data_IF_551881240686
#
_entry.id   IF_551881240686
#
_cell.length_a   1.000
_cell.length_b   1.000
_cell.length_c   1.000
_cell.angle_alpha   90.00
_cell.angle_beta   90.00
_cell.angle_gamma   90.00
#
_symmetry.space_group_name_H-M   'P 1'
#
loop_
_entity.id
_entity.type
_entity.pdbx_description
1 polymer ?
#
# COMPACT_ATOMS: atom_id res chain seq x y z
N UNK A 1 -24.50 5.96 10.04
CA UNK A 1 -23.93 4.90 10.13
C UNK A 1 -24.45 3.53 10.21
N UNK A 2 -24.30 3.17 8.99
CA UNK A 2 -24.65 1.20 9.16
C UNK A 2 -23.83 0.59 9.29
N UNK A 3 -24.02 -0.12 10.55
CA UNK A 3 -23.20 -1.33 11.41
C UNK A 3 -23.92 -2.68 10.90
N UNK A 4 -23.91 -3.73 10.04
CA UNK A 4 -24.28 -4.84 9.94
C UNK A 4 -23.48 -5.69 10.06
N UNK A 5 -24.00 -6.12 11.68
CA UNK A 5 -22.98 -7.12 12.29
C UNK A 5 -23.94 -8.32 11.22
N UNK A 6 -23.35 -9.31 10.82
CA UNK A 6 -23.54 -10.59 10.34
C UNK A 6 -23.90 -11.36 11.49
N UNK A 7 -24.53 -11.48 12.30
CA UNK A 7 -24.67 -12.45 14.07
C UNK A 7 -24.45 -13.83 12.89
N UNK A 8 -23.26 -14.55 13.73
CA UNK A 8 -23.18 -15.98 13.74
C UNK A 8 -24.74 -16.77 14.12
N UNK A 9 -24.79 -17.47 13.20
CA UNK A 9 -26.04 -18.90 13.37
C UNK A 9 -25.71 -19.82 14.38
N UNK A 10 -26.49 -20.16 15.86
CA UNK A 10 -25.81 -21.07 16.32
C UNK A 10 -25.38 -22.28 15.64
N UNK A 11 -24.61 -22.78 16.00
CA UNK A 11 -24.05 -23.95 15.74
C UNK A 11 -25.08 -25.12 16.99
N UNK A 12 -25.96 -25.63 15.56
CA UNK A 12 -26.66 -26.76 16.06
C UNK A 12 -26.26 -27.85 16.38
N UNK A 13 -26.51 -27.96 17.58
CA UNK A 13 -26.11 -29.32 18.92
C UNK A 13 -27.25 -29.88 18.63
N UNK A 14 -26.86 -31.31 18.14
CA UNK A 14 -27.77 -32.83 17.91
C UNK A 14 -27.93 -33.33 19.46
N UNK A 15 -29.35 -33.28 19.50
CA UNK A 15 -29.47 -34.57 20.88
C UNK A 15 -30.22 -35.53 20.19
N UNK A 16 -28.98 -36.68 19.93
CA UNK A 16 -29.48 -38.03 19.59
C UNK A 16 -30.49 -38.55 20.65
N UNK A 17 -31.83 -38.56 20.43
CA UNK A 17 -32.93 -39.77 21.30
C UNK A 17 -33.58 -40.61 20.41
N UNK A 18 -33.26 -41.96 20.40
CA UNK A 18 -33.78 -43.22 19.67
C UNK A 18 -34.82 -43.31 20.07
N UNK A 19 -35.54 -43.46 19.09
CA UNK A 19 -36.64 -44.65 19.22
C UNK A 19 -36.76 -44.85 17.50
N UNK A 20 -36.93 -46.56 17.49
CA UNK A 20 -37.16 -47.44 16.21
C UNK A 20 -38.44 -47.39 15.38
N UNK A 21 -38.35 -47.88 14.45
CA UNK A 21 -39.51 -48.47 13.88
C UNK A 21 -38.99 -48.92 12.32
N UNK A 22 -38.61 -50.28 11.87
CA UNK A 22 -38.10 -50.85 10.43
C UNK A 22 -39.11 -51.11 9.84
N UNK A 23 -38.34 -51.03 8.38
CA UNK A 23 -38.66 -51.61 7.85
C UNK A 23 -37.70 -51.85 6.54
N UNK A 24 -37.41 -53.38 5.64
CA UNK A 24 -36.90 -53.11 4.99
C UNK A 24 -37.11 -53.45 3.55
N UNK A 25 -36.35 -52.07 2.96
CA UNK A 25 -36.26 -53.41 1.66
C UNK A 25 -34.96 -51.88 0.39
N UNK A 26 -34.48 -53.09 0.06
CA UNK A 26 -33.38 -52.87 -0.94
C UNK A 26 -32.70 -51.73 -1.77
N UNK A 27 -31.44 -51.64 -1.40
CA UNK A 27 -31.04 -50.98 -2.59
C UNK A 27 -30.16 -49.84 -2.95
N UNK A 28 -29.00 -49.44 -2.49
CA UNK A 28 -28.05 -48.28 -3.61
C UNK A 28 -27.05 -48.91 -2.42
N UNK A 29 -25.81 -49.14 -2.89
CA UNK A 29 -24.30 -48.83 -2.19
C UNK A 29 -24.30 -47.14 -1.68
N UNK A 30 -24.76 -46.78 -1.18
CA UNK A 30 -24.78 -45.51 -0.90
C UNK A 30 -23.23 -44.94 0.19
N UNK A 31 -22.25 -45.88 -0.25
CA UNK A 31 -21.18 -45.25 0.43
C UNK A 31 -21.10 -44.01 0.82
N UNK A 32 -21.39 -43.25 2.11
CA UNK A 32 -21.18 -42.02 2.71
C UNK A 32 -19.41 -41.61 2.40
N UNK A 33 -19.48 -40.45 1.65
CA UNK A 33 -18.20 -40.02 1.47
C UNK A 33 -17.79 -39.54 2.53
N UNK A 34 -16.63 -40.21 3.05
CA UNK A 34 -15.95 -40.11 4.27
C UNK A 34 -15.62 -37.84 4.15
N UNK A 35 -16.49 -37.92 5.48
CA UNK A 35 -16.31 -36.45 5.43
C UNK A 35 -14.69 -36.16 5.78
N UNK A 36 -14.06 -35.33 4.48
CA UNK A 36 -12.76 -35.19 5.17
C UNK A 36 -12.70 -34.49 6.09
N UNK A 37 -12.20 -34.65 7.44
CA UNK A 37 -11.88 -34.30 8.16
C UNK A 37 -10.96 -33.16 7.65
N UNK A 38 -10.95 -32.10 6.76
CA UNK A 38 -10.16 -30.45 6.39
C UNK A 38 -9.53 -30.19 7.87
N UNK A 39 -8.68 -30.18 8.35
CA UNK A 39 -8.05 -29.69 9.30
C UNK A 39 -8.11 -28.07 8.86
N UNK A 40 -9.40 -28.03 9.29
CA UNK A 40 -9.13 -26.29 9.31
C UNK A 40 -8.30 -25.76 10.07
N UNK A 41 -7.67 -24.89 9.56
CA UNK A 41 -6.08 -24.12 10.42
C UNK A 41 -7.36 -23.28 11.36
N UNK A 42 -7.19 -23.31 12.21
CA UNK A 42 -7.54 -22.26 13.26
C UNK A 42 -7.25 -20.25 12.61
N UNK A 43 -8.62 -20.01 12.61
CA UNK A 43 -8.30 -18.38 12.29
C UNK A 43 -7.58 -17.84 12.92
N UNK A 44 -6.40 -17.04 12.90
CA UNK A 44 -6.56 -15.94 13.66
C UNK A 44 -7.39 -14.57 13.83
N UNK A 45 -6.35 -14.02 15.02
CA UNK A 45 -7.34 -12.91 15.51
C UNK A 45 -7.90 -11.64 14.43
N UNK A 46 -9.01 -11.66 14.14
CA UNK A 46 -10.04 -10.29 13.46
C UNK A 46 -8.60 -9.39 12.97
N UNK A 47 -8.46 -8.90 11.82
CA UNK A 47 -7.72 -7.74 11.36
C UNK A 47 -8.80 -6.76 11.07
N UNK A 48 -8.31 -5.29 11.75
CA UNK A 48 -9.60 -4.00 11.36
C UNK A 48 -8.82 -3.78 9.80
N UNK A 49 -8.90 -3.32 8.98
CA UNK A 49 -8.18 -2.17 7.61
C UNK A 49 -9.34 -1.60 7.54
N UNK A 50 -8.27 -0.13 7.65
CA UNK A 50 -9.46 1.33 7.33
C UNK A 50 -9.31 1.48 5.69
N UNK A 51 -10.15 1.95 5.12
CA UNK A 51 -9.51 2.45 3.62
C UNK A 51 -10.10 3.75 3.27
N UNK A 52 -9.08 4.83 2.94
CA UNK A 52 -9.71 5.75 2.30
C UNK A 52 -9.89 5.85 1.01
N UNK A 53 -11.34 7.00 0.40
CA UNK A 53 -11.70 6.91 -1.41
C UNK A 53 -11.87 5.24 -1.60
N UNK A 54 -12.76 5.34 -0.89
CA UNK A 54 -12.83 3.54 -0.30
C UNK A 54 -13.99 3.55 -2.10
N UNK A 55 -14.45 4.73 -2.48
CA UNK A 55 -15.67 4.38 -3.61
C UNK A 55 -14.65 4.74 -4.80
N UNK A 56 -13.60 4.97 -4.33
CA UNK A 56 -12.86 5.06 -5.90
C UNK A 56 -11.93 3.78 -6.74
N UNK A 57 -11.82 4.04 -7.94
CA UNK A 57 -11.16 2.99 -8.95
C UNK A 57 -9.73 1.90 -8.25
N UNK A 58 -9.00 2.69 -7.62
CA UNK A 58 -8.05 1.64 -6.84
C UNK A 58 -8.47 0.62 -6.03
N UNK A 59 -9.76 1.03 -4.66
CA UNK A 59 -10.27 0.50 -4.21
C UNK A 59 -11.20 -0.61 -4.43
N UNK A 60 -11.93 -0.20 -5.62
CA UNK A 60 -12.97 -1.50 -6.21
C UNK A 60 -11.65 -2.50 -6.89
N UNK A 61 -9.99 -2.83 -6.73
CA UNK A 61 -9.69 -3.71 -7.44
C UNK A 61 -9.08 -4.31 -5.94
N UNK A 62 -8.69 -3.00 -4.80
CA UNK A 62 -7.74 -4.00 -4.13
C UNK A 62 -8.77 -4.34 -2.75
N UNK A 63 -10.20 -4.17 -2.50
CA UNK A 63 -11.35 -4.38 -1.53
C UNK A 63 -11.48 -6.13 -1.78
N UNK A 64 -11.42 -6.65 -3.29
CA UNK A 64 -11.66 -7.73 -3.30
C UNK A 64 -10.54 -8.79 -3.09
N UNK A 65 -9.29 -8.26 -3.32
CA UNK A 65 -8.09 -8.40 -2.98
C UNK A 65 -7.89 -8.91 -1.72
N UNK A 66 -8.60 -8.21 -0.81
CA UNK A 66 -8.28 -7.70 0.82
C UNK A 66 -8.82 -9.07 0.97
N UNK A 67 -10.10 -8.84 0.61
CA UNK A 67 -11.30 -9.51 1.31
C UNK A 67 -11.35 -11.32 0.64
N UNK A 68 -10.53 -11.83 -0.40
CA UNK A 68 -10.20 -13.18 -0.87
C UNK A 68 -9.22 -13.65 -0.18
N UNK A 69 -8.22 -13.01 0.79
CA UNK A 69 -7.36 -13.81 2.15
C UNK A 69 -5.71 -13.24 0.94
N UNK A 70 -5.64 -12.80 -0.07
CA UNK A 70 -4.75 -12.28 -0.92
C UNK A 70 -3.63 -11.56 -0.20
N UNK A 71 -3.72 -11.16 0.43
CA UNK A 71 -3.05 -10.24 0.96
C UNK A 71 -2.36 -10.45 2.49
N UNK A 72 -3.03 -11.72 3.38
CA UNK A 72 -3.13 -11.67 4.78
C UNK A 72 -2.62 -12.61 4.87
N UNK A 73 -3.61 -13.85 4.00
CA UNK A 73 -3.77 -15.50 4.16
C UNK A 73 -5.23 -16.13 3.95
N UNK A 74 -4.91 -17.15 3.87
CA UNK A 74 -6.26 -17.54 3.89
C UNK A 74 -6.37 -18.26 5.31
N UNK A 75 -5.85 -18.51 6.23
CA UNK A 75 -6.18 -18.25 8.10
C UNK A 75 -6.42 -16.99 8.57
N UNK A 76 -6.63 -15.38 7.56
CA UNK A 76 -6.63 -14.42 8.41
C UNK A 76 -8.17 -13.91 8.30
N UNK A 77 -9.09 -13.35 8.90
CA UNK A 77 -10.36 -13.07 8.80
C UNK A 77 -9.77 -11.76 9.28
N UNK A 78 -10.75 -10.70 8.35
CA UNK A 78 -10.48 -9.48 7.97
C UNK A 78 -12.03 -8.35 8.14
N UNK A 79 -11.72 -7.21 8.83
CA UNK A 79 -13.09 -5.82 9.41
C UNK A 79 -12.63 -5.22 8.00
N UNK A 80 -12.91 -4.96 7.16
CA UNK A 80 -13.52 -3.66 6.10
C UNK A 80 -13.98 -2.31 6.71
N UNK A 81 -13.35 -1.31 6.77
CA UNK A 81 -13.37 -0.01 7.19
C UNK A 81 -13.71 1.27 6.28
N UNK A 82 -14.42 1.48 5.57
CA UNK A 82 -14.57 2.35 4.36
C UNK A 82 -14.81 3.76 4.44
N UNK A 83 -13.64 4.49 4.17
CA UNK A 83 -14.14 5.46 4.14
C UNK A 83 -14.27 6.80 2.78
N UNK A 84 -15.28 6.70 3.11
CA UNK A 84 -15.76 8.00 1.86
C UNK A 84 -15.26 9.57 1.84
N UNK A 85 -16.23 10.25 1.03
CA UNK A 85 -16.75 11.38 1.19
C UNK A 85 -18.34 11.83 1.11
N UNK A 86 -18.61 12.87 1.17
CA UNK A 86 -20.10 12.73 1.28
C UNK A 86 -20.69 13.00 -0.41
N UNK A 87 -19.71 13.39 -0.99
CA UNK A 87 -20.41 12.94 -2.34
C UNK A 87 -20.20 11.96 -3.02
N UNK A 88 -19.76 11.35 -2.03
CA UNK A 88 -19.49 9.32 -2.88
C UNK A 88 -20.26 8.58 -1.84
N UNK A 89 -21.04 8.50 -1.15
CA UNK A 89 -21.71 7.80 -0.09
C UNK A 89 -22.33 6.93 -1.26
N UNK A 90 -23.22 7.32 -2.48
CA UNK A 90 -23.82 6.34 -2.62
C UNK A 90 -22.98 5.37 -3.49
N UNK A 91 -21.85 5.76 -4.11
CA UNK A 91 -20.81 4.81 -4.74
C UNK A 91 -20.17 3.86 -3.39
N UNK A 92 -19.91 4.39 -2.26
CA UNK A 92 -19.47 3.43 -1.16
C UNK A 92 -20.37 2.37 -0.93
N UNK A 93 -21.87 2.74 -0.75
CA UNK A 93 -23.06 1.66 -0.56
C UNK A 93 -22.88 0.94 -1.96
N UNK A 94 -22.85 1.02 -2.99
CA UNK A 94 -22.66 0.33 -3.67
C UNK A 94 -21.68 -0.97 -3.71
N UNK A 95 -20.40 -0.39 -3.36
CA UNK A 95 -19.19 -0.92 -3.56
C UNK A 95 -19.13 -2.07 -2.00
N UNK A 96 -20.42 -1.75 -0.96
CA UNK A 96 -20.60 -2.47 0.05
C UNK A 96 -20.96 -3.73 -0.61
N UNK A 97 -22.42 -3.29 -1.19
CA UNK A 97 -23.30 -4.44 -1.36
C UNK A 97 -22.40 -5.47 -2.77
N UNK A 98 -21.68 -4.90 -3.05
CA UNK A 98 -20.57 -5.96 -4.04
C UNK A 98 -19.83 -6.97 -3.01
N UNK A 99 -19.35 -6.11 -1.98
CA UNK A 99 -18.69 -7.45 -1.13
C UNK A 99 -19.58 -7.92 -0.11
N UNK A 100 -20.61 -7.78 -0.24
CA UNK A 100 -21.52 -8.77 0.47
C UNK A 100 -22.44 -9.76 -0.60
N UNK A 101 -21.96 -9.58 -2.10
CA UNK A 101 -22.08 -10.39 -2.99
C UNK A 101 -21.46 -11.36 -3.71
N UNK A 102 -20.43 -10.61 -3.15
CA UNK A 102 -18.85 -11.85 -3.13
C UNK A 102 -18.56 -13.08 -2.59
N UNK A 103 -19.47 -13.40 -1.31
CA UNK A 103 -19.73 -14.07 -0.63
C UNK A 103 -18.15 -14.78 0.25
N UNK A 104 -17.18 -14.32 0.45
CA UNK A 104 -15.92 -13.74 1.04
C UNK A 104 -16.10 -14.72 2.37
N UNK A 105 -15.38 -15.64 2.73
CA UNK A 105 -15.69 -16.37 4.19
C UNK A 105 -14.87 -15.59 5.24
N UNK A 106 -13.48 -14.81 4.63
CA UNK A 106 -12.67 -14.03 5.35
C UNK A 106 -13.28 -13.04 6.04
N UNK A 107 -13.89 -12.16 4.55
CA UNK A 107 -14.45 -10.78 5.07
C UNK A 107 -15.54 -10.93 6.58
N UNK A 108 -15.42 -10.28 7.50
CA UNK A 108 -16.30 -11.01 8.59
C UNK A 108 -17.14 -9.84 8.81
N UNK A 109 -16.71 -8.03 8.81
CA UNK A 109 -17.40 -7.31 8.49
C UNK A 109 -17.07 -6.34 7.46
N UNK A 110 -18.42 -5.44 7.27
CA UNK A 110 -18.01 -4.21 6.30
C UNK A 110 -18.61 -3.37 7.06
N UNK A 111 -18.04 -1.97 6.79
CA UNK A 111 -18.88 -0.80 7.77
C UNK A 111 -18.01 0.30 6.96
N UNK A 112 -19.27 1.41 6.92
CA UNK A 112 -18.85 2.42 5.48
C UNK A 112 -19.56 3.78 6.42
N UNK A 113 -18.95 4.50 5.82
CA UNK A 113 -18.72 6.29 6.46
C UNK A 113 -18.02 7.44 6.15
N UNK A 114 -18.07 9.00 6.36
CA UNK A 114 -17.56 9.44 6.22
C UNK A 114 -16.91 10.46 6.68
N UNK A 115 -16.75 9.78 8.49
CA UNK A 115 -16.25 10.51 9.47
C UNK A 115 -15.14 9.81 9.46
N UNK A 116 -13.36 10.43 9.99
CA UNK A 116 -12.33 9.08 9.96
C UNK A 116 -12.17 8.66 11.38
N UNK A 117 -13.14 9.78 12.57
CA UNK A 117 -12.71 9.46 13.70
C UNK A 117 -13.57 7.98 14.13
N UNK A 118 -14.41 7.38 13.18
CA UNK A 118 -15.76 6.51 13.30
C UNK A 118 -14.68 5.36 12.63
N UNK A 119 -14.10 5.59 11.59
CA UNK A 119 -13.91 4.74 10.47
C UNK A 119 -13.03 4.23 10.48
N UNK A 120 -11.78 4.84 11.53
CA UNK A 120 -10.55 4.57 11.95
C UNK A 120 -10.37 3.71 12.99
N UNK A 121 -11.53 3.87 14.01
CA UNK A 121 -11.50 3.33 14.95
C UNK A 121 -11.10 1.69 15.44
N UNK A 122 -10.04 1.46 16.10
CA UNK A 122 -9.39 0.25 16.02
C UNK A 122 -8.86 -0.57 15.03
N UNK A 123 -8.41 0.51 13.93
CA UNK A 123 -7.84 0.00 12.41
C UNK A 123 -6.40 -0.50 13.54
N UNK A 124 -6.20 -1.71 12.54
CA UNK A 124 -5.12 -2.08 12.69
C UNK A 124 -3.68 -1.76 11.56
N UNK A 125 -4.50 -1.51 10.37
CA UNK A 125 -4.31 -1.57 9.25
C UNK A 125 -4.79 -0.17 8.91
N UNK A 126 -4.37 0.94 7.77
CA UNK A 126 -4.88 2.16 7.61
C UNK A 126 -4.26 2.71 5.81
N UNK A 127 -5.02 2.27 4.88
CA UNK A 127 -5.12 2.47 3.54
C UNK A 127 -5.13 3.88 2.93
N UNK A 128 -4.38 4.86 3.40
CA UNK A 128 -4.60 6.28 2.59
C UNK A 128 -4.63 6.53 1.61
N UNK A 129 -6.20 6.28 0.99
CA UNK A 129 -5.74 6.52 -1.00
C UNK A 129 -6.05 7.74 -1.29
N UNK A 130 -7.25 7.84 -0.46
CA UNK A 130 -8.12 9.31 -1.20
C UNK A 130 -7.09 10.55 -0.80
N UNK A 131 -6.99 11.58 -2.03
CA UNK A 131 -6.78 12.71 -1.99
C UNK A 131 -7.39 13.18 -3.16
N UNK A 132 -7.37 14.69 -2.92
CA UNK A 132 -8.15 15.11 -4.15
C UNK A 132 -7.01 15.30 -5.59
N UNK A 133 -8.12 14.89 -6.73
CA UNK A 133 -6.39 14.85 -7.98
C UNK A 133 -6.14 16.19 -8.18
N UNK A 134 -4.86 16.14 -9.02
CA UNK A 134 -4.57 17.89 -9.32
C UNK A 134 -5.33 18.04 -10.71
N UNK A 135 -6.28 18.83 -10.72
CA UNK A 135 -6.74 19.67 -12.18
C UNK A 135 -6.15 20.49 -12.94
N UNK A 136 -6.67 20.72 -14.10
CA UNK A 136 -5.37 21.68 -14.59
C UNK A 136 -5.64 23.13 -14.49
N UNK A 137 -4.35 23.84 -14.47
CA UNK A 137 -4.19 25.08 -14.24
C UNK A 137 -3.95 24.75 -12.38
N UNK A 138 -4.23 23.78 -11.53
CA UNK A 138 -3.88 24.02 -10.53
C UNK A 138 -2.09 23.67 -10.19
N UNK A 139 -1.61 24.74 -9.10
CA UNK A 139 -0.54 24.90 -8.70
C UNK A 139 -0.04 23.97 -7.55
N UNK A 140 1.39 23.58 -7.74
CA UNK A 140 2.13 22.47 -7.11
C UNK A 140 1.64 22.58 -5.44
N UNK A 141 1.82 23.84 -4.82
CA UNK A 141 1.50 23.70 -3.56
C UNK A 141 0.47 24.01 -3.46
N UNK A 142 -0.42 24.61 -4.53
CA UNK A 142 -2.10 24.20 -4.05
C UNK A 142 -2.53 22.80 -3.62
N UNK A 143 -2.19 22.01 -4.45
CA UNK A 143 -2.43 20.34 -3.85
C UNK A 143 -1.84 20.04 -2.65
N UNK A 144 -0.21 20.37 -2.54
CA UNK A 144 -0.09 20.13 -1.60
C UNK A 144 -0.42 20.89 0.16
N UNK A 145 -0.65 22.03 -0.09
CA UNK A 145 -1.53 22.18 0.81
C UNK A 145 -3.07 21.60 1.39
N UNK A 146 -4.23 21.47 0.08
CA UNK A 146 -5.14 20.85 0.24
C UNK A 146 -5.44 19.51 1.01
N UNK A 147 -4.66 18.54 -0.33
CA UNK A 147 -4.37 17.38 0.53
C UNK A 147 -3.59 17.02 1.62
N UNK A 148 -2.37 17.83 2.29
CA UNK A 148 -1.90 18.02 3.79
C UNK A 148 -2.88 18.26 4.41
N UNK A 149 -4.12 19.15 4.25
CA UNK A 149 -4.88 19.45 5.48
C UNK A 149 -5.61 18.31 5.53
N UNK A 150 -6.62 17.32 4.64
CA UNK A 150 -6.88 15.80 4.86
C UNK A 150 -5.86 15.15 5.46
N UNK A 151 -5.02 15.15 5.04
CA UNK A 151 -3.99 14.01 5.65
C UNK A 151 -3.67 14.13 7.42
N UNK A 152 -3.61 15.74 7.27
CA UNK A 152 -3.30 16.22 8.94
C UNK A 152 -4.61 15.83 9.65
N UNK A 153 -5.73 15.49 9.07
CA UNK A 153 -7.11 15.62 10.01
C UNK A 153 -7.31 13.91 10.30
N UNK A 154 -6.83 13.03 8.38
CA UNK A 154 -6.79 11.88 9.35
C UNK A 154 -5.47 11.51 10.30
N UNK A 155 -4.54 12.16 10.22
CA UNK A 155 -3.36 11.88 11.91
C UNK A 155 -3.89 11.71 12.58
N UNK A 156 -4.65 13.04 13.13
CA UNK A 156 -5.24 13.50 14.25
C UNK A 156 -6.61 12.42 14.55
N UNK A 157 -7.02 11.86 13.80
CA UNK A 157 -8.22 10.78 13.57
C UNK A 157 -7.40 9.05 14.04
N UNK A 158 -6.23 9.31 13.16
CA UNK A 158 -6.06 7.42 13.38
C UNK A 158 -5.27 7.74 15.07
N UNK A 159 -4.62 9.02 15.25
CA UNK A 159 -4.30 9.49 16.86
C UNK A 159 -4.90 8.93 17.64
N UNK A 160 -5.80 9.36 17.85
CA UNK A 160 -7.24 9.48 18.69
C UNK A 160 -7.77 8.04 18.73
N UNK A 161 -8.14 7.55 18.10
CA UNK A 161 -9.08 5.95 17.28
C UNK A 161 -8.69 4.55 17.23
N UNK A 162 -7.53 5.17 16.40
CA UNK A 162 -6.84 3.90 15.68
C UNK A 162 -6.09 2.74 16.71
N UNK A 163 -5.54 1.54 16.45
CA UNK A 163 -4.16 0.61 17.48
C UNK A 163 -3.65 1.38 17.16
N UNK A 164 -2.63 1.12 18.70
CA UNK A 164 -1.36 1.85 19.67
C UNK A 164 -0.20 1.62 17.92
N UNK A 165 -0.43 0.24 17.72
CA UNK A 165 0.81 -0.16 16.66
C UNK A 165 -0.13 -0.10 15.15
N UNK A 166 -1.21 0.99 14.75
CA UNK A 166 -1.55 0.68 13.14
C UNK A 166 -0.45 1.25 12.29
N UNK A 167 -0.98 0.53 11.34
CA UNK A 167 0.00 0.35 10.11
C UNK A 167 -0.64 1.17 9.24
N UNK A 168 0.25 2.62 8.81
CA UNK A 168 -0.23 3.42 7.85
C UNK A 168 0.48 3.29 6.57
N UNK A 169 -0.55 3.44 5.35
CA UNK A 169 0.12 3.49 3.68
C UNK A 169 -0.69 4.23 3.03
N UNK A 170 0.34 5.90 2.55
CA UNK A 170 -0.19 6.02 2.02
C UNK A 170 -0.15 6.41 0.50
N UNK A 171 -1.27 6.44 -0.10
CA UNK A 171 -0.92 6.08 -1.81
C UNK A 171 -1.59 7.56 -2.47
N UNK A 172 -2.40 8.30 -1.82
CA UNK A 172 -3.09 9.56 -2.02
C UNK A 172 -2.16 11.04 -2.23
N UNK A 173 -1.52 11.34 -3.34
CA UNK A 173 -0.44 12.05 -3.93
C UNK A 173 -0.31 12.93 -3.07
N UNK A 174 0.64 14.26 -2.52
CA UNK A 174 2.16 13.79 -3.14
C UNK A 174 2.03 12.55 -2.06
N UNK A 175 2.63 11.35 -1.86
CA UNK A 175 2.62 10.28 -0.95
C UNK A 175 3.28 10.57 0.22
N UNK A 176 4.31 10.76 0.09
CA UNK A 176 5.93 10.96 0.59
C UNK A 176 5.32 12.40 2.02
N UNK A 177 4.70 13.41 1.59
CA UNK A 177 4.50 14.44 2.12
C UNK A 177 3.29 14.61 2.75
N UNK A 178 2.66 13.86 2.45
CA UNK A 178 0.84 13.39 2.82
C UNK A 178 1.09 12.64 3.62
N UNK A 179 2.31 11.65 3.79
CA UNK A 179 2.51 11.00 4.77
C UNK A 179 3.51 11.76 6.24
N UNK A 180 4.11 12.35 5.41
CA UNK A 180 5.18 13.11 6.84
C UNK A 180 4.20 14.29 7.61
N UNK A 181 2.46 14.58 7.05
CA UNK A 181 1.65 15.39 7.55
C UNK A 181 1.19 14.49 8.60
N UNK A 182 0.77 13.33 8.01
CA UNK A 182 -0.32 12.16 8.68
C UNK A 182 0.75 11.76 10.01
N UNK A 183 1.81 11.85 9.78
CA UNK A 183 2.75 11.32 10.72
C UNK A 183 2.84 12.67 12.14
N UNK A 184 3.35 13.29 11.88
CA UNK A 184 3.65 14.62 12.63
C UNK A 184 1.98 15.06 13.43
N UNK A 185 1.00 14.68 13.17
CA UNK A 185 -0.23 15.27 13.22
C UNK A 185 -0.69 13.89 14.41
N UNK A 186 0.00 12.87 14.36
CA UNK A 186 -0.39 11.37 15.02
C UNK A 186 0.90 10.95 16.21
N UNK A 187 1.17 11.98 17.07
CA UNK A 187 2.44 11.79 17.77
C UNK A 187 2.37 10.71 18.98
N UNK A 188 1.07 9.80 19.34
CA UNK A 188 1.07 8.87 20.15
C UNK A 188 1.22 7.91 19.23
N UNK A 189 1.71 7.50 17.98
CA UNK A 189 1.69 6.62 17.10
C UNK A 189 3.20 6.32 16.53
N UNK A 190 4.00 5.56 16.65
CA UNK A 190 5.64 5.19 16.03
C UNK A 190 5.54 5.78 14.53
N UNK A 191 6.00 6.70 14.51
CA UNK A 191 6.40 7.14 13.21
C UNK A 191 6.84 6.18 11.90
N UNK A 192 7.95 5.07 12.77
CA UNK A 192 8.06 4.21 11.90
C UNK A 192 7.08 3.59 11.48
N UNK A 193 5.61 3.62 11.46
CA UNK A 193 4.71 2.94 10.96
C UNK A 193 3.95 3.71 9.76
N UNK A 194 4.35 4.65 9.22
CA UNK A 194 4.27 5.61 7.88
C UNK A 194 4.81 5.60 7.19
N UNK A 195 3.92 4.65 6.16
CA UNK A 195 4.73 4.26 4.54
C UNK A 195 4.12 5.23 3.68
N UNK A 196 4.36 5.79 2.66
CA UNK A 196 4.47 5.99 1.49
C UNK A 196 4.53 5.38 0.09
N UNK A 197 3.83 4.90 -0.42
CA UNK A 197 3.79 3.79 -1.59
C UNK A 197 4.91 4.35 -2.61
N UNK A 198 5.86 3.73 -2.99
CA UNK A 198 6.70 3.78 -4.15
C UNK A 198 7.12 2.08 -4.62
N UNK A 199 6.03 1.23 -4.25
CA UNK A 199 6.24 -0.32 -4.76
C UNK A 199 5.83 -0.40 -6.51
N UNK A 200 4.87 0.66 -6.71
CA UNK A 200 4.90 0.50 -8.20
C UNK A 200 5.49 0.72 -9.21
N UNK A 201 6.16 2.06 -8.51
CA UNK A 201 7.49 2.03 -9.52
C UNK A 201 8.82 1.03 -9.42
N UNK A 202 8.84 0.46 -8.41
CA UNK A 202 9.58 -0.62 -7.77
C UNK A 202 8.83 -1.56 -9.19
N UNK A 203 8.21 -2.30 -8.58
CA UNK A 203 7.07 -3.34 -9.66
C UNK A 203 7.39 -3.02 -11.43
N UNK A 204 7.20 -1.77 -11.70
CA UNK A 204 7.52 -1.01 -12.65
C UNK A 204 8.77 -1.33 -13.52
N UNK A 205 9.87 -0.81 -12.56
CA UNK A 205 11.63 -0.79 -12.74
C UNK A 205 11.83 -2.28 -12.68
N UNK A 206 11.22 -3.44 -11.88
CA UNK A 206 11.67 -4.97 -12.18
C UNK A 206 11.25 -5.38 -13.71
N UNK A 207 9.81 -5.05 -14.33
CA UNK A 207 9.54 -5.42 -15.63
C UNK A 207 10.42 -4.77 -16.71
N UNK A 208 10.90 -3.44 -16.42
CA UNK A 208 11.90 -2.52 -17.99
C UNK A 208 13.57 -3.25 -17.87
N UNK A 209 13.69 -3.77 -16.58
CA UNK A 209 15.14 -4.64 -16.16
C UNK A 209 15.10 -6.00 -16.97
N UNK A 210 13.70 -6.69 -16.74
CA UNK A 210 13.82 -8.11 -16.90
C UNK A 210 13.48 -7.76 -18.48
N UNK A 211 12.27 -7.11 -19.06
CA UNK A 211 12.69 -6.68 -20.16
C UNK A 211 14.05 -6.42 -21.45
N UNK A 212 14.59 -5.33 -20.46
CA UNK A 212 16.20 -5.02 -21.12
C UNK A 212 16.63 -6.19 -21.12
N UNK A 213 16.59 -7.36 -20.34
CA UNK A 213 17.56 -8.16 -19.80
C UNK A 213 17.38 -9.60 -20.87
N UNK A 214 16.00 -9.64 -21.68
CA UNK A 214 15.15 -10.72 -22.21
C UNK A 214 15.19 -11.96 -20.86
N UNK A 215 14.51 -11.50 -20.14
CA UNK A 215 14.27 -12.21 -19.00
C UNK A 215 13.24 -11.88 -18.52
N UNK A 216 12.61 -12.97 -17.58
CA UNK A 216 11.21 -13.01 -16.83
C UNK A 216 11.21 -12.18 -15.56
N UNK A 217 10.37 -11.05 -15.34
CA UNK A 217 10.62 -10.56 -13.99
C UNK A 217 10.94 -10.68 -12.79
N UNK A 218 10.32 -12.34 -12.44
CA UNK A 218 10.16 -13.10 -11.33
C UNK A 218 12.78 -13.81 -11.42
N UNK A 219 13.36 -12.82 -11.97
CA UNK A 219 14.53 -13.16 -11.79
C UNK A 219 14.97 -11.59 -11.79
N UNK A 220 14.51 -10.55 -11.27
CA UNK A 220 14.77 -9.54 -10.79
C UNK A 220 14.64 -8.99 -9.66
N UNK A 221 15.99 -9.13 -8.57
CA UNK A 221 15.87 -8.61 -7.59
C UNK A 221 16.69 -7.16 -7.01
N UNK A 222 16.76 -7.42 -5.70
CA UNK A 222 17.05 -5.93 -5.27
C UNK A 222 17.04 -4.56 -5.42
N UNK A 223 15.78 -4.37 -6.58
CA UNK A 223 15.01 -3.12 -6.75
C UNK A 223 14.89 -2.36 -5.74
N UNK A 224 15.34 -1.22 -5.70
CA UNK A 224 15.12 -0.19 -4.92
C UNK A 224 14.55 0.89 -5.74
N UNK A 225 13.73 1.20 -5.02
CA UNK A 225 13.71 3.22 -5.39
C UNK A 225 14.06 3.78 -4.42
N UNK A 226 14.90 4.68 -4.81
CA UNK A 226 14.77 5.47 -3.36
C UNK A 226 13.89 7.18 -4.38
N UNK A 227 13.90 8.09 -2.51
CA UNK A 227 13.07 9.22 -2.99
C UNK A 227 11.50 9.50 -2.80
N UNK A 228 11.28 10.76 -3.29
CA UNK A 228 9.85 11.11 -3.82
C UNK A 228 9.38 10.59 -4.77
N UNK A 229 7.95 9.84 -4.06
CA UNK A 229 7.22 9.54 -5.61
C UNK A 229 7.12 10.65 -6.27
N UNK A 230 8.05 11.19 -7.48
CA UNK A 230 7.63 11.82 -8.34
C UNK A 230 8.97 11.85 -9.00
N UNK A 231 9.16 12.68 -10.07
CA UNK A 231 10.57 12.69 -11.37
C UNK A 231 11.84 12.68 -10.64
N UNK A 232 11.41 13.23 -9.42
CA UNK A 232 13.21 13.00 -8.78
C UNK A 232 13.41 11.32 -8.47
N UNK A 233 12.29 10.56 -8.49
CA UNK A 233 12.42 9.25 -7.68
C UNK A 233 13.88 8.62 -8.42
N UNK A 234 14.38 7.79 -7.82
CA UNK A 234 15.78 7.44 -8.32
C UNK A 234 15.28 5.69 -8.22
N UNK A 235 15.07 4.98 -9.48
CA UNK A 235 15.37 3.67 -9.87
C UNK A 235 16.42 3.14 -9.68
N UNK A 236 17.09 2.68 -8.36
CA UNK A 236 18.55 2.17 -8.44
C UNK A 236 19.08 0.76 -9.12
N UNK A 237 19.62 1.00 -10.77
CA UNK A 237 20.09 -0.33 -10.86
C UNK A 237 21.63 -0.76 -10.61
N UNK A 238 21.88 0.12 -9.75
CA UNK A 238 23.55 -0.44 -9.51
C UNK A 238 23.27 -1.45 -8.01
N UNK A 239 22.54 -1.49 -7.42
CA UNK A 239 22.21 -2.29 -6.81
C UNK A 239 21.17 -3.63 -6.91
N UNK A 240 20.61 -3.61 -7.49
CA UNK A 240 19.56 -4.49 -8.58
C UNK A 240 20.19 -5.48 -8.92
N UNK A 241 20.09 -6.82 -9.08
CA UNK A 241 20.13 -8.05 -9.53
C UNK A 241 19.51 -8.58 -10.21
N UNK A 242 20.00 -9.46 -11.62
CA UNK A 242 19.35 -10.27 -12.47
C UNK A 242 19.59 -12.08 -12.24
N UNK A 243 18.80 -13.02 -11.88
CA UNK A 243 19.44 -14.05 -11.40
C UNK A 243 20.83 -14.08 -10.83
N UNK A 244 20.67 -13.50 -9.55
CA UNK A 244 21.56 -12.94 -8.45
C UNK A 244 22.95 -12.45 -9.03
N UNK A 245 22.52 -12.06 -10.15
CA UNK A 245 24.22 -11.36 -10.34
C UNK A 245 23.78 -10.00 -10.78
N UNK A 246 24.14 -8.96 -10.40
CA UNK A 246 24.44 -7.47 -10.57
C UNK A 246 24.35 -7.27 -11.77
N UNK A 247 23.12 -6.27 -11.89
CA UNK A 247 22.39 -5.97 -13.52
C UNK A 247 23.60 -4.76 -14.08
N UNK A 248 24.47 -4.54 -13.99
CA UNK A 248 25.93 -3.96 -14.57
C UNK A 248 26.56 -5.41 -15.68
N UNK A 249 26.48 -6.50 -14.69
CA UNK A 249 27.16 -7.55 -15.38
C UNK A 249 26.28 -8.33 -16.24
N UNK A 250 24.79 -7.40 -16.48
CA UNK A 250 23.74 -8.68 -17.49
C UNK A 250 23.59 -7.56 -18.57
N UNK A 251 22.85 -6.41 -17.89
CA UNK A 251 22.99 -5.17 -18.80
C UNK A 251 24.24 -4.32 -19.14
N UNK A 252 24.88 -4.76 -19.99
CA UNK A 252 26.08 -3.90 -21.03
C UNK A 252 25.94 -2.71 -21.32
N UNK A 253 24.86 -1.72 -21.41
CA UNK A 253 24.26 -0.92 -21.70
C UNK A 253 24.43 0.14 -20.42
N UNK A 254 25.31 0.42 -20.45
CA UNK A 254 25.48 1.64 -19.21
C UNK A 254 24.67 2.65 -19.35
N UNK A 255 24.72 3.50 -20.57
CA UNK A 255 23.90 4.20 -21.21
C UNK A 255 22.26 4.32 -20.94
N UNK A 256 21.69 3.38 -21.35
CA UNK A 256 20.38 2.72 -21.05
C UNK A 256 20.41 2.83 -20.36
N UNK A 257 21.27 2.42 -18.90
CA UNK A 257 20.89 2.42 -17.18
C UNK A 257 20.40 3.52 -17.07
N UNK A 258 21.72 4.66 -17.11
CA UNK A 258 21.78 6.00 -16.55
C UNK A 258 20.85 6.98 -17.52
N UNK A 259 20.21 6.95 -18.83
CA UNK A 259 19.46 8.11 -19.02
C UNK A 259 18.36 7.20 -19.34
N UNK A 260 17.95 6.28 -20.03
CA UNK A 260 16.50 5.54 -20.34
C UNK A 260 15.65 5.28 -19.64
N UNK A 261 16.48 4.45 -18.53
CA UNK A 261 15.92 3.50 -17.66
C UNK A 261 15.17 4.17 -16.49
N UNK A 262 15.69 5.08 -16.25
CA UNK A 262 14.86 6.27 -15.04
C UNK A 262 13.76 6.60 -15.85
N UNK A 263 14.13 7.12 -17.00
CA UNK A 263 12.71 8.18 -17.82
C UNK A 263 11.69 6.93 -18.03
N UNK A 264 11.65 5.67 -18.52
CA UNK A 264 11.08 4.70 -18.68
C UNK A 264 9.59 4.51 -17.59
N UNK A 265 10.54 4.39 -16.71
CA UNK A 265 10.04 4.14 -15.36
C UNK A 265 9.02 4.65 -14.82
N UNK A 266 9.67 6.47 -14.97
CA UNK A 266 9.21 7.72 -14.93
C UNK A 266 7.50 7.93 -15.48
N UNK A 267 8.02 7.80 -16.57
CA UNK A 267 6.70 8.27 -18.06
C UNK A 267 5.29 6.94 -18.16
N UNK A 268 6.16 5.79 -17.13
CA UNK A 268 4.82 4.54 -17.58
C UNK A 268 3.68 4.76 -17.35
N UNK A 269 3.27 5.72 -16.26
CA UNK A 269 1.76 6.00 -15.99
C UNK A 269 1.27 6.58 -17.27
N UNK A 270 1.80 7.52 -17.79
CA UNK A 270 1.71 8.67 -19.03
C UNK A 270 1.02 7.75 -19.91
N UNK A 271 2.32 6.53 -20.48
CA UNK A 271 2.06 5.67 -21.39
C UNK A 271 1.26 4.90 -21.56
N UNK A 272 0.64 4.42 -19.77
CA UNK A 272 -0.57 3.76 -19.66
C UNK A 272 -1.78 4.14 -20.04
N UNK A 273 -1.59 5.98 -19.40
CA UNK A 273 -3.15 6.32 -20.10
C UNK A 273 -3.37 6.72 -21.26
N UNK A 274 -2.26 7.43 -22.29
CA UNK A 274 -2.61 7.00 -23.57
C UNK A 274 -2.71 5.78 -24.20
N UNK A 275 -2.56 4.61 -23.85
CA UNK A 275 -3.12 3.47 -24.71
C UNK A 275 -4.34 2.75 -23.87
N UNK A 276 -4.98 3.33 -22.53
CA UNK A 276 -5.87 2.46 -21.53
C UNK A 276 -7.23 3.61 -21.21
N UNK A 277 -7.01 5.43 -21.89
CA UNK A 277 -7.67 6.37 -21.77
C UNK A 277 -7.88 6.31 -20.08
N UNK A 278 -7.40 5.92 -19.22
CA UNK A 278 -7.77 6.06 -17.23
C UNK A 278 -6.37 5.29 -16.83
N UNK A 279 -6.10 5.95 -15.71
CA UNK A 279 -5.37 5.56 -14.29
C UNK A 279 -5.17 4.28 -14.49
N UNK A 280 -3.78 4.11 -13.77
CA UNK A 280 -3.17 2.34 -13.88
C UNK A 280 -3.82 1.83 -12.65
N UNK A 281 -5.15 2.27 -12.26
CA UNK A 281 -5.44 1.44 -11.13
C UNK A 281 -5.28 0.04 -10.70
N UNK A 282 -5.71 -0.90 -11.36
CA UNK A 282 -5.38 -2.19 -11.31
C UNK A 282 -3.81 -2.75 -10.74
N UNK A 283 -2.83 -1.78 -11.48
CA UNK A 283 -1.37 -2.35 -11.40
C UNK A 283 -1.53 -1.52 -9.99
N UNK A 284 -1.85 -0.49 -9.46
CA UNK A 284 -1.62 0.43 -7.97
C UNK A 284 -2.38 -0.25 -6.80
N UNK A 285 -3.66 -0.97 -7.24
CA UNK A 285 -3.68 -2.32 -6.41
C UNK A 285 -3.34 -3.55 -5.88
N UNK A 286 -2.38 -3.87 -7.27
CA UNK A 286 -1.69 -4.68 -7.10
C UNK A 286 -0.18 -4.57 -6.30
N UNK A 287 0.34 -3.46 -6.57
CA UNK A 287 1.40 -2.71 -5.66
C UNK A 287 1.50 -2.54 -3.90
N UNK A 288 -0.55 -2.12 -3.90
CA UNK A 288 -0.77 -1.84 -2.51
C UNK A 288 -0.78 -3.38 -1.82
N UNK A 289 -1.09 -4.28 -2.65
CA UNK A 289 -1.11 -5.84 -1.89
C UNK A 289 0.15 -6.04 -1.52
N UNK A 290 1.34 -5.83 -2.67
CA UNK A 290 2.77 -6.30 -2.71
C UNK A 290 3.05 -5.42 -1.43
N UNK A 291 2.87 -4.48 -1.37
CA UNK A 291 3.66 -3.61 -0.17
C UNK A 291 3.09 -3.76 1.04
N UNK A 292 1.60 -4.01 1.45
CA UNK A 292 1.19 -4.99 2.60
C UNK A 292 1.80 -6.29 2.73
N UNK A 293 1.93 -6.95 2.07
CA UNK A 293 2.52 -8.70 1.88
C UNK A 293 4.28 -8.74 2.26
N UNK A 294 4.96 -7.78 1.61
CA UNK A 294 6.53 -7.36 2.10
C UNK A 294 6.81 -6.99 3.64
N UNK A 295 5.44 -6.19 4.63
CA UNK A 295 4.85 -6.19 6.17
C UNK A 295 5.21 -7.51 6.52
N UNK A 296 4.15 -8.55 6.22
CA UNK A 296 3.27 -9.51 6.75
C UNK A 296 3.97 -10.83 6.23
N UNK A 297 4.77 -10.68 5.88
CA UNK A 297 5.52 -12.01 5.04
C UNK A 297 7.13 -11.71 4.86
N UNK A 298 8.11 -12.56 5.64
CA UNK A 298 9.61 -12.56 5.72
C UNK A 298 9.91 -12.21 4.71
N UNK A 299 10.77 -11.24 4.31
CA UNK A 299 11.36 -11.11 3.20
C UNK A 299 11.93 -12.08 2.69
N UNK A 300 12.63 -12.34 1.45
CA UNK A 300 13.19 -13.51 1.13
C UNK A 300 14.89 -13.24 1.57
N UNK A 301 15.65 -14.14 1.49
CA UNK A 301 16.78 -14.16 2.41
C UNK A 301 17.45 -12.99 1.04
N UNK A 302 18.36 -11.60 1.34
CA UNK A 302 19.01 -10.90 0.99
C UNK A 302 18.24 -10.06 -0.14
N UNK A 303 17.09 -10.19 -0.33
CA UNK A 303 16.36 -9.07 -0.92
C UNK A 303 15.56 -8.77 0.12
N UNK A 304 15.03 -7.37 -0.52
CA UNK A 304 14.04 -6.26 -0.39
C UNK A 304 12.92 -5.78 -0.93
N UNK A 305 12.46 -4.41 -0.32
CA UNK A 305 10.82 -3.61 -0.43
C UNK A 305 11.35 -2.27 -0.54
N UNK A 306 10.97 -1.60 -1.54
CA UNK A 306 11.08 -0.13 -1.62
C UNK A 306 9.66 0.28 -0.65
N UNK A 307 10.10 1.62 0.32
CA UNK A 307 9.12 1.97 1.00
C UNK A 307 9.59 3.43 1.50
N UNK A 308 8.77 4.73 1.13
CA UNK A 308 8.57 5.78 1.57
C UNK A 308 8.72 5.74 3.19
N UNK A 309 9.65 6.06 3.79
CA UNK A 309 9.28 5.82 5.53
C UNK A 309 10.42 6.92 6.01
N UNK A 310 9.73 7.43 7.49
CA UNK A 310 10.41 8.13 8.37
C UNK A 310 12.13 7.81 8.27
N UNK A 311 12.82 9.11 7.70
CA UNK A 311 14.35 8.96 8.01
C UNK A 311 15.38 9.42 8.74
N UNK A 312 14.73 9.71 10.44
CA UNK A 312 15.44 9.44 11.83
C UNK A 312 16.09 8.74 11.72
N UNK A 313 17.27 8.93 11.91
CA UNK A 313 18.33 7.46 12.09
C UNK A 313 18.67 6.44 11.28
N UNK A 314 18.55 6.78 9.85
CA UNK A 314 18.53 6.43 8.44
C UNK A 314 20.18 6.44 8.76
N UNK A 315 21.17 4.85 7.93
CA UNK A 315 22.13 5.12 8.07
C UNK A 315 23.28 5.69 6.46
N UNK A 316 22.58 6.36 6.03
CA UNK A 316 22.66 6.33 4.41
C UNK A 316 23.03 7.95 3.92
N UNK A 317 23.00 8.65 5.18
CA UNK A 317 23.27 10.27 5.12
C UNK A 317 22.36 11.10 4.89
N UNK A 318 20.83 10.30 4.90
CA UNK A 318 19.83 11.10 4.27
C UNK A 318 19.21 12.41 5.04
N UNK A 319 18.93 13.53 4.55
CA UNK A 319 18.26 14.39 5.84
C UNK A 319 16.96 13.67 6.98
N UNK A 320 17.13 13.75 8.04
CA UNK A 320 15.93 13.41 9.05
C UNK A 320 15.21 13.90 8.61
N UNK A 321 14.04 13.87 9.19
CA UNK A 321 12.54 14.14 9.81
C UNK A 321 12.14 14.45 7.99
N UNK A 322 12.09 13.53 7.38
CA UNK A 322 11.19 13.53 6.22
C UNK A 322 10.74 11.75 5.67
N UNK A 323 9.92 11.87 4.85
CA UNK A 323 9.60 10.46 4.33
C UNK A 323 9.84 10.32 2.98
N UNK A 324 11.28 9.09 3.25
CA UNK A 324 12.03 9.15 2.16
C UNK A 324 12.41 7.52 1.66
N UNK A 325 11.87 7.18 0.32
CA UNK A 325 11.72 5.84 0.14
C UNK A 325 13.12 5.21 -0.34
N UNK A 326 13.09 4.18 0.82
CA UNK A 326 14.36 3.65 1.24
C UNK A 326 14.29 1.93 1.23
N UNK A 327 15.03 1.45 0.87
CA UNK A 327 15.12 -0.40 1.07
C UNK A 327 15.02 -0.59 1.97
N UNK A 328 14.19 -1.51 2.37
CA UNK A 328 13.45 -2.37 3.58
C UNK A 328 13.72 -3.61 3.66
N UNK A 329 13.75 -4.21 4.53
CA UNK A 329 13.41 -5.64 5.04
C UNK A 329 12.57 -6.16 6.26
N UNK A 330 11.34 -7.00 6.34
CA UNK A 330 10.81 -7.29 7.08
C UNK A 330 10.65 -8.88 7.87
N UNK A 331 10.70 -9.05 8.53
CA UNK A 331 10.33 -10.20 9.12
C UNK A 331 9.10 -11.14 9.46
N UNK A 332 7.85 -10.44 8.44
CA UNK A 332 6.69 -10.68 8.39
C UNK A 332 5.59 -10.35 9.74
N UNK A 333 6.18 -9.07 10.63
CA UNK A 333 5.68 -9.28 11.78
C UNK A 333 5.25 -7.68 11.12
N UNK A 334 4.85 -7.19 10.60
CA UNK A 334 4.32 -5.65 9.94
C UNK A 334 5.54 -4.36 10.45
N UNK A 335 6.73 -4.93 10.87
CA UNK A 335 7.72 -3.76 10.98
C UNK A 335 8.74 -4.12 9.71
N UNK A 336 9.97 -3.46 9.77
CA UNK A 336 11.03 -3.31 8.73
C UNK A 336 12.23 -2.94 9.35
N UNK A 337 13.15 -2.97 9.24
CA UNK A 337 14.43 -2.59 9.26
C UNK A 337 15.14 -2.21 7.81
N UNK A 338 15.81 -0.98 8.09
CA UNK A 338 16.48 -0.17 6.70
C UNK A 338 17.75 -1.34 6.15
N UNK A 339 18.18 -1.54 4.94
CA UNK A 339 19.39 -2.45 4.72
C UNK A 339 20.57 -1.98 4.87
N UNK A 340 21.63 -2.41 5.65
CA UNK A 340 23.15 -1.77 5.53
C UNK A 340 23.60 -1.60 4.76
N UNK A 341 23.85 -3.14 3.92
CA UNK A 341 24.52 -3.18 3.00
C UNK A 341 24.68 -2.56 1.48
N UNK A 342 24.09 -1.29 1.47
CA UNK A 342 23.63 -1.17 0.29
C UNK A 342 24.93 -0.32 -0.99
N UNK A 343 25.56 -0.34 -1.76
CA UNK A 343 26.43 0.31 -2.57
C UNK A 343 26.19 1.29 -2.99
N UNK A 344 26.51 2.62 -2.59
CA UNK A 344 26.50 4.24 -3.25
C UNK A 344 27.85 4.26 -4.37
N UNK A 345 27.42 4.84 -5.59
CA UNK A 345 28.41 5.93 -5.80
C UNK A 345 28.21 7.38 -6.19
N UNK A 346 28.87 8.31 -7.01
CA UNK A 346 28.57 9.37 -7.29
C UNK A 346 27.38 9.83 -7.80
N UNK A 347 26.73 8.76 -9.09
CA UNK A 347 25.80 9.03 -9.91
C UNK A 347 24.61 8.63 -9.32
N UNK A 348 24.65 7.68 -8.26
CA UNK A 348 23.09 7.34 -7.47
C UNK A 348 23.43 8.23 -6.48
N UNK A 349 24.16 8.70 -5.56
CA UNK A 349 24.44 9.64 -4.52
C UNK A 349 23.70 10.91 -5.52
N UNK A 350 24.44 11.59 -6.18
CA UNK A 350 23.99 12.35 -6.75
C UNK A 350 22.32 12.97 -6.85
N UNK A 351 21.69 11.52 -7.44
CA UNK A 351 20.38 11.93 -7.96
C UNK A 351 19.64 11.68 -6.67
N UNK A 352 19.79 10.60 -5.58
CA UNK A 352 19.52 10.63 -4.41
C UNK A 352 19.08 12.04 -3.69
N UNK A 353 20.42 13.27 -3.47
CA UNK A 353 20.15 14.40 -3.21
C UNK A 353 19.61 15.60 -4.03
N UNK A 354 19.14 15.11 -4.95
CA UNK A 354 18.15 15.92 -5.70
C UNK A 354 16.59 15.53 -5.18
N UNK A 355 16.49 14.46 -5.41
CA UNK A 355 15.31 13.69 -4.37
C UNK A 355 15.04 14.35 -3.15
N UNK A 356 15.77 14.56 -2.26
CA UNK A 356 15.89 14.54 -1.32
C UNK A 356 15.46 16.74 -1.04
N UNK A 357 16.47 17.22 -1.83
CA UNK A 357 16.32 18.66 -2.41
C UNK A 357 14.81 18.86 -2.20
N UNK A 358 14.28 18.36 -2.90
CA UNK A 358 12.75 18.40 -3.59
C UNK A 358 12.26 18.27 -2.29
N UNK A 359 12.19 17.32 -1.05
CA UNK A 359 11.35 16.48 -0.26
C UNK A 359 11.41 17.30 1.20
N UNK A 360 12.91 18.10 1.45
CA UNK A 360 12.86 19.23 2.15
C UNK A 360 12.19 20.74 1.48
N UNK A 361 11.99 20.74 0.34
CA UNK A 361 11.49 22.20 -0.24
C UNK A 361 9.38 21.73 0.46
N UNK A 362 9.02 20.32 -0.38
CA UNK A 362 8.03 20.38 0.39
C UNK A 362 7.47 20.48 1.24
N UNK A 363 8.15 19.55 2.17
CA UNK A 363 8.20 20.12 3.76
C UNK A 363 8.07 21.22 4.16
N UNK A 364 8.76 22.84 3.99
CA UNK A 364 8.91 23.55 4.07
C UNK A 364 7.87 24.20 3.97
N UNK A 365 6.84 23.83 2.44
CA UNK A 365 5.74 24.10 1.87
C UNK A 365 4.57 23.96 2.81
N UNK A 366 4.63 22.96 3.64
CA UNK A 366 3.73 22.64 4.73
C UNK A 366 3.81 22.64 5.95
N UNK A 367 4.52 23.35 6.19
CA UNK A 367 5.30 23.50 7.81
C UNK A 367 4.20 24.07 8.53
N UNK A 368 2.82 25.00 8.33
CA UNK A 368 1.80 24.90 8.33
C UNK A 368 0.99 23.94 9.30
N UNK A 369 1.48 23.16 8.19
CA UNK A 369 0.24 21.53 8.74
C UNK A 369 1.08 20.51 9.65
N UNK A 370 2.88 20.84 9.42
CA UNK A 370 3.58 19.70 10.30
C UNK A 370 3.76 20.41 11.72
N UNK A 371 3.49 21.83 11.84
CA UNK A 371 3.48 22.00 13.49
C UNK A 371 5.60 22.95 13.46
N UNK A 372 5.70 23.34 12.28
CA UNK A 372 7.52 24.04 11.99
C UNK A 372 6.91 25.41 11.58
N UNK A 373 5.90 25.87 11.84
CA UNK A 373 5.68 27.64 11.67
C UNK A 373 5.21 27.91 10.35
N UNK A 374 5.72 28.99 9.61
CA UNK A 374 5.02 29.25 8.59
C UNK A 374 5.74 28.63 7.21
N UNK A 375 4.53 28.49 6.25
CA UNK A 375 5.07 27.51 4.74
C UNK A 375 5.51 28.66 4.33
N UNK A 376 6.47 28.29 3.73
CA UNK A 376 7.65 28.74 2.54
C UNK A 376 7.38 27.51 1.24
N UNK A 377 7.14 28.09 -0.09
CA UNK A 377 6.93 27.02 -1.30
C UNK A 377 8.04 27.66 -2.03
N UNK A 378 9.51 27.13 -2.13
CA UNK A 378 10.12 26.98 -3.05
C UNK A 378 10.26 25.65 -3.79
N UNK A 379 8.93 25.58 -4.65
CA UNK A 379 9.01 23.99 -5.26
C UNK A 379 9.85 24.02 -6.59
N UNK A 380 10.23 23.02 -7.45
CA UNK A 380 10.62 22.98 -8.84
C UNK A 380 9.50 22.86 -9.80
N UNK A 381 9.76 23.07 -10.52
CA UNK A 381 9.20 22.97 -11.78
C UNK A 381 7.86 21.76 -12.13
N UNK A 382 6.96 21.34 -12.33
CA UNK A 382 6.25 20.06 -12.25
C UNK A 382 7.15 19.07 -12.47
N UNK A 383 6.82 18.49 -11.51
CA UNK A 383 7.59 16.61 -10.92
C UNK A 383 6.48 15.40 -10.45
N UNK A 384 4.88 15.83 -10.78
CA UNK A 384 3.99 15.16 -10.80
C UNK A 384 4.66 13.59 -11.54
N UNK A 385 4.09 12.46 -11.45
CA UNK A 385 4.31 11.66 -12.28
C UNK A 385 3.71 11.14 -13.56
N UNK A 386 3.60 11.27 -14.87
CA UNK A 386 2.82 11.21 -16.13
C UNK A 386 2.08 9.89 -15.37
N UNK A 387 0.57 10.45 -15.05
CA UNK A 387 -0.16 9.52 -15.44
C UNK A 387 -0.73 8.81 -13.90
N UNK A 388 -0.49 9.52 -13.05
CA UNK A 388 -1.22 9.35 -11.32
C UNK A 388 -2.27 10.75 -12.06
N UNK A 389 -3.49 10.30 -10.84
CA UNK A 389 -4.40 11.37 -11.03
C UNK A 389 -4.33 12.29 -9.61
#
# INVERSE_FOLDING_TARGET
MLTLQMKDAPLIRDPLSRTGCGHASRGVNGGTPPILDEKTTPWKKLVNVSLTGAAGRISNHLLFKLASGEVFGQDQPLALKLLGSESSVQALEGVAMELEDSLYPLLREVSIGIDPYVIFKDADWALLIGAKPRGPGVERAAILDINGQIFAEQGKALNAVASRNVKVIVVGNPCNTNALICLKNAPNLPAKNFHALTRLDENRAKFQLALQAGVFYDKVSNMTIWGNHSTNQVPDFLNAKINGRPVKEVIKDTKWLEEDFTITVQRRGGVLIEKWGRSSAASTAVSIAHAMRSLVTPSPEGDWFSTGVYTTGNPYGIADDLVFSMPCRSKGDGDYELVQDVAMDNFLWGRIKKSEAELIAEKRCVAHLTGEGNAFCDLPADTMLPGEM
#
